data_IF_472882022677
#
_entry.id   IF_472882022677
#
_cell.length_a   1.000
_cell.length_b   1.000
_cell.length_c   1.000
_cell.angle_alpha   90.00
_cell.angle_beta   90.00
_cell.angle_gamma   90.00
#
_symmetry.space_group_name_H-M   'P 1'
#
loop_
_entity.id
_entity.type
_entity.pdbx_description
1 polymer ?
#
# COMPACT_ATOMS: atom_id res chain seq x y z
N UNK A 1 10.61 10.09 -0.63
CA UNK A 1 10.70 11.07 0.47
C UNK A 1 11.32 12.26 -0.18
N UNK A 2 11.51 12.43 -0.98
CA UNK A 2 11.77 13.64 -1.38
C UNK A 2 11.38 14.33 -2.92
N UNK A 3 10.95 13.27 -3.27
CA UNK A 3 9.78 13.78 -4.86
C UNK A 3 10.79 14.15 -6.00
N UNK A 4 12.25 13.91 -6.06
CA UNK A 4 13.19 14.03 -7.09
C UNK A 4 12.63 12.88 -8.13
N UNK A 5 11.94 11.72 -7.99
CA UNK A 5 12.01 10.73 -8.89
C UNK A 5 12.98 9.52 -9.18
N UNK A 6 13.62 9.33 -8.60
CA UNK A 6 14.31 8.57 -7.97
C UNK A 6 13.77 7.47 -6.83
N UNK A 7 14.00 6.51 -6.61
CA UNK A 7 13.44 5.18 -5.58
C UNK A 7 14.77 5.31 -4.51
N UNK A 8 13.64 5.53 -3.51
CA UNK A 8 15.02 6.02 -2.56
C UNK A 8 15.22 4.57 -2.19
N UNK A 9 14.77 3.16 -2.09
CA UNK A 9 15.00 2.09 -1.76
C UNK A 9 14.89 1.21 -3.06
N UNK A 10 16.11 0.89 -3.73
CA UNK A 10 15.83 0.31 -5.15
C UNK A 10 15.93 -1.33 -4.34
N UNK A 11 16.13 -1.90 -3.06
CA UNK A 11 15.89 -3.40 -2.60
C UNK A 11 14.39 -3.46 -2.95
N UNK A 12 13.92 -2.33 -2.13
CA UNK A 12 12.31 -2.33 -1.84
C UNK A 12 11.47 -2.73 -3.11
N UNK A 13 12.31 -1.73 -4.06
CA UNK A 13 11.53 -1.64 -5.77
C UNK A 13 11.70 -3.02 -6.23
N UNK A 14 12.66 -3.43 -6.21
CA UNK A 14 12.86 -4.74 -6.93
C UNK A 14 12.19 -5.89 -6.25
N UNK A 15 12.10 -6.11 -4.51
CA UNK A 15 11.56 -7.08 -4.20
C UNK A 15 9.75 -7.01 -4.49
N UNK A 16 9.26 -5.66 -4.79
CA UNK A 16 8.02 -5.51 -5.32
C UNK A 16 8.16 -6.41 -6.26
N UNK A 17 8.52 -5.62 -7.90
CA UNK A 17 8.62 -5.97 -9.11
C UNK A 17 8.97 -7.77 -8.81
N UNK A 18 9.83 -8.31 -8.05
CA UNK A 18 9.82 -9.57 -7.86
C UNK A 18 8.74 -10.93 -7.61
N UNK A 19 8.40 -9.93 -6.68
CA UNK A 19 6.60 -10.67 -6.22
C UNK A 19 5.38 -9.75 -6.78
N UNK A 20 5.82 -9.16 -8.25
CA UNK A 20 4.61 -8.66 -8.94
C UNK A 20 3.64 -7.64 -7.62
N UNK A 21 4.08 -7.24 -6.81
CA UNK A 21 3.02 -6.48 -5.75
C UNK A 21 2.41 -6.04 -6.77
N UNK A 22 1.00 -5.95 -6.47
CA UNK A 22 -0.14 -4.88 -6.91
C UNK A 22 -1.02 -4.81 -5.67
N UNK A 23 -1.90 -3.57 -5.38
CA UNK A 23 -3.10 -3.59 -4.82
C UNK A 23 -4.65 -3.49 -5.60
N UNK A 24 -4.81 -4.69 -5.79
CA UNK A 24 -6.83 -4.78 -6.77
C UNK A 24 -7.73 -3.45 -5.80
N UNK A 25 -8.35 -3.06 -6.97
CA UNK A 25 -9.49 -2.14 -6.31
C UNK A 25 -10.57 -2.56 -7.01
N UNK A 26 -11.70 -2.87 -6.20
CA UNK A 26 -12.86 -4.09 -6.26
C UNK A 26 -14.20 -2.72 -6.06
N UNK A 27 -15.26 -2.74 -6.66
CA UNK A 27 -16.39 -2.01 -6.54
C UNK A 27 -16.90 -2.20 -5.42
N UNK A 28 -16.60 -3.22 -4.33
CA UNK A 28 -17.57 -3.84 -3.22
C UNK A 28 -16.89 -4.81 -2.60
N UNK A 29 -16.64 -5.20 -1.56
CA UNK A 29 -16.19 -6.27 -0.55
C UNK A 29 -17.44 -7.51 -1.30
N UNK A 30 -16.78 -8.95 -1.12
CA UNK A 30 -17.30 -9.89 -1.59
C UNK A 30 -17.53 -10.41 -2.86
N UNK A 31 -17.45 -9.13 -3.69
CA UNK A 31 -17.80 -8.96 -5.41
C UNK A 31 -17.19 -9.97 -6.06
N UNK A 32 -17.66 -10.73 -6.89
CA UNK A 32 -18.17 -11.43 -7.59
C UNK A 32 -15.85 -11.53 -8.52
N UNK A 33 -15.82 -10.34 -8.57
CA UNK A 33 -14.03 -9.85 -9.59
C UNK A 33 -13.33 -10.87 -8.44
N UNK A 34 -13.52 -9.87 -7.07
CA UNK A 34 -12.84 -10.17 -5.99
C UNK A 34 -12.60 -11.72 -5.46
N UNK A 35 -14.30 -12.98 -5.42
CA UNK A 35 -13.79 -13.83 -5.60
C UNK A 35 -13.26 -14.58 -6.79
N UNK A 36 -13.55 -14.05 -7.88
CA UNK A 36 -12.66 -14.90 -9.10
C UNK A 36 -11.39 -14.35 -8.88
N UNK A 37 -10.65 -13.53 -8.10
CA UNK A 37 -9.05 -12.95 -8.11
C UNK A 37 -8.87 -13.78 -7.08
N UNK A 38 -9.12 -13.88 -6.10
CA UNK A 38 -8.53 -14.46 -4.89
C UNK A 38 -9.15 -16.25 -5.07
N UNK A 39 -10.35 -16.64 -5.83
CA UNK A 39 -9.89 -18.08 -5.90
C UNK A 39 -9.27 -18.56 -7.07
N UNK A 40 -8.30 -17.91 -7.97
CA UNK A 40 -7.00 -18.37 -8.72
C UNK A 40 -5.64 -17.36 -8.89
N UNK A 41 -5.91 -16.85 -7.57
CA UNK A 41 -4.46 -16.03 -7.64
C UNK A 41 -3.93 -16.69 -6.27
N UNK A 42 -2.34 -17.08 -6.95
CA UNK A 42 -1.97 -18.05 -5.80
C UNK A 42 -0.29 -17.92 -5.66
N UNK A 43 -0.43 -16.10 -5.90
CA UNK A 43 1.23 -15.42 -5.67
C UNK A 43 1.01 -14.61 -4.39
N UNK A 44 2.72 -13.98 -4.05
CA UNK A 44 2.17 -13.12 -2.73
C UNK A 44 2.53 -11.68 -3.34
N UNK A 45 2.24 -11.51 -4.19
CA UNK A 45 1.98 -9.67 -4.58
C UNK A 45 0.77 -9.28 -4.15
N UNK A 46 -0.60 -9.77 -3.59
CA UNK A 46 -1.24 -8.86 -3.31
C UNK A 46 -1.42 -9.46 -2.11
N UNK A 47 -1.28 -8.49 -0.95
CA UNK A 47 -1.32 -8.29 0.49
C UNK A 47 -2.57 -6.99 1.33
N UNK A 48 -2.84 -6.38 0.38
CA UNK A 48 -4.03 -5.31 0.74
C UNK A 48 -4.99 -5.53 -0.46
N UNK A 49 -6.12 -4.60 0.25
CA UNK A 49 -7.34 -4.50 -1.25
C UNK A 49 -8.25 -3.40 -0.83
N UNK A 50 -8.13 -2.63 -1.10
CA UNK A 50 -8.88 -1.42 -1.91
C UNK A 50 -10.60 -1.39 -2.13
N UNK A 51 -11.27 -0.66 -1.39
CA UNK A 51 -13.11 -1.05 -2.10
C UNK A 51 -13.56 0.59 -2.55
N UNK A 52 -14.13 0.67 -3.63
CA UNK A 52 -14.47 1.93 -3.67
C UNK A 52 -15.65 2.86 -3.23
N UNK A 53 -15.98 2.50 -2.09
CA UNK A 53 -16.53 2.89 -0.79
C UNK A 53 -15.67 3.57 0.13
N UNK A 54 -14.61 3.46 -0.11
CA UNK A 54 -13.18 3.43 0.77
C UNK A 54 -12.44 4.81 0.38
N UNK A 55 -12.92 4.61 -0.73
CA UNK A 55 -11.93 6.18 -1.43
C UNK A 55 -13.00 7.26 -1.69
N UNK A 56 -12.55 8.14 -1.15
CA UNK A 56 -13.08 9.43 -1.38
C UNK A 56 -12.06 10.73 -1.44
N UNK A 57 -12.12 11.02 -3.03
CA UNK A 57 -11.31 11.97 -3.88
C UNK A 57 -11.56 13.51 -3.26
N UNK A 58 -13.28 13.44 -2.65
CA UNK A 58 -13.53 15.47 -2.06
C UNK A 58 -12.63 15.43 -0.57
N UNK A 59 -11.75 14.56 -0.27
CA UNK A 59 -11.64 14.62 1.58
C UNK A 59 -10.64 15.56 1.13
N UNK A 60 -10.65 16.97 2.35
CA UNK A 60 -9.56 17.84 2.03
C UNK A 60 -9.15 17.90 3.41
N UNK A 61 -8.22 17.27 4.08
CA UNK A 61 -7.29 17.46 5.35
C UNK A 61 -8.24 16.36 6.50
N UNK A 62 -8.84 15.71 5.84
CA UNK A 62 -9.43 14.45 6.89
C UNK A 62 -8.99 13.13 5.38
N UNK A 63 -7.98 12.16 6.48
CA UNK A 63 -7.59 11.14 6.20
C UNK A 63 -8.57 9.82 6.31
N UNK A 64 -8.84 10.19 7.44
CA UNK A 64 -10.23 9.29 8.40
C UNK A 64 -10.59 8.60 7.45
N UNK A 65 -11.22 8.54 6.34
CA UNK A 65 -12.21 8.05 5.46
C UNK A 65 -11.40 7.60 4.19
N UNK A 66 -10.70 7.48 4.18
CA UNK A 66 -9.93 7.15 2.64
C UNK A 66 -8.68 6.47 3.02
N UNK A 67 -8.99 4.82 2.77
CA UNK A 67 -8.07 3.63 2.94
C UNK A 67 -6.85 3.89 1.75
N UNK A 68 -7.09 4.75 0.64
CA UNK A 68 -6.29 4.41 -0.49
C UNK A 68 -4.65 4.69 0.18
N UNK A 69 -3.98 5.64 1.17
CA UNK A 69 -2.89 5.65 1.56
C UNK A 69 -2.28 4.37 2.60
N UNK A 70 -3.84 4.17 3.55
CA UNK A 70 -3.17 2.48 4.10
C UNK A 70 -3.04 1.24 3.46
N UNK A 71 -3.76 1.23 2.49
CA UNK A 71 -3.94 0.07 1.25
C UNK A 71 -2.61 -0.31 0.32
N UNK A 72 -1.80 1.15 0.08
CA UNK A 72 -0.79 1.49 -0.23
C UNK A 72 0.46 1.12 0.43
N UNK A 73 0.29 1.69 1.40
CA UNK A 73 1.39 1.63 2.60
C UNK A 73 1.48 -0.22 3.03
N UNK A 74 0.24 -0.83 3.28
CA UNK A 74 -0.17 -2.02 3.63
C UNK A 74 0.72 -3.32 2.26
N UNK A 75 0.77 -2.81 1.47
CA UNK A 75 1.47 -3.37 0.14
C UNK A 75 2.89 -3.52 0.32
N UNK A 76 3.18 -2.49 0.40
CA UNK A 76 4.77 -1.94 0.56
C UNK A 76 5.26 -2.46 1.57
N UNK A 77 4.49 -2.15 2.75
CA UNK A 77 5.36 -2.95 3.54
C UNK A 77 5.32 -4.29 3.99
N UNK A 78 4.30 -4.88 3.46
CA UNK A 78 3.83 -6.44 3.92
C UNK A 78 4.92 -7.14 2.80
N UNK A 79 4.62 -6.91 1.70
CA UNK A 79 5.48 -7.43 0.07
C UNK A 79 7.10 -6.65 0.34
N UNK A 80 7.26 -5.94 0.52
CA UNK A 80 8.66 -5.14 0.59
C UNK A 80 9.40 -5.21 1.82
N UNK A 81 9.39 -4.05 2.71
CA UNK A 81 10.10 -3.89 3.86
C UNK A 81 10.00 -5.63 4.63
N UNK A 82 9.14 -6.19 5.16
CA UNK A 82 9.04 -7.52 5.53
C UNK A 82 10.08 -8.51 4.94
N UNK A 83 10.42 -8.59 3.60
CA UNK A 83 11.27 -9.21 2.78
C UNK A 83 12.27 -8.63 2.78
N UNK A 84 12.77 -7.62 2.80
CA UNK A 84 13.91 -7.06 2.56
C UNK A 84 14.81 -6.95 3.96
N UNK A 85 14.06 -6.42 4.90
CA UNK A 85 14.12 -6.24 5.89
C UNK A 85 13.55 -7.05 6.91
N UNK A 86 13.98 -8.39 7.25
CA UNK A 86 13.23 -9.15 8.30
C UNK A 86 13.55 -9.17 9.62
N UNK A 87 14.90 -8.66 10.01
CA UNK A 87 14.99 -8.37 11.67
C UNK A 87 14.16 -7.37 11.84
N UNK A 88 13.83 -6.48 11.08
CA UNK A 88 13.38 -5.33 10.91
C UNK A 88 11.97 -5.57 11.36
N UNK A 89 11.16 -5.66 10.72
CA UNK A 89 9.84 -5.63 9.89
C UNK A 89 9.24 -6.99 10.09
N UNK A 90 9.99 -7.98 10.00
CA UNK A 90 9.06 -9.59 10.36
C UNK A 90 7.55 -9.36 11.13
N UNK A 91 6.67 -10.14 10.63
CA UNK A 91 5.62 -9.62 11.57
C UNK A 91 5.43 -11.02 12.43
N UNK A 92 6.03 -11.93 12.54
CA UNK A 92 6.26 -13.12 13.53
C UNK A 92 6.13 -13.02 14.93
N UNK A 93 5.67 -14.09 15.80
CA UNK A 93 6.34 -13.05 17.31
C UNK A 93 7.27 -13.07 17.60
N UNK A 94 8.48 -12.39 18.32
CA UNK A 94 9.32 -12.56 18.47
C UNK A 94 10.34 -12.29 17.49
N UNK A 95 9.96 -11.96 16.09
CA UNK A 95 10.95 -11.99 15.38
C UNK A 95 11.54 -10.85 14.83
N UNK A 96 11.26 -9.58 15.01
CA UNK A 96 11.66 -7.86 14.38
C UNK A 96 11.64 -6.92 15.84
N UNK A 97 12.02 -6.33 15.66
CA UNK A 97 12.13 -5.06 16.29
C UNK A 97 10.55 -4.24 16.03
N UNK A 98 9.98 -4.57 14.81
CA UNK A 98 8.34 -4.46 14.93
C UNK A 98 7.85 -4.94 15.80
N UNK A 99 7.78 -6.60 15.81
CA UNK A 99 7.13 -6.84 16.49
C UNK A 99 7.38 -6.67 18.19
N UNK A 100 8.35 -6.24 18.21
CA UNK A 100 9.15 -6.33 19.90
C UNK A 100 8.25 -4.81 20.29
N UNK A 101 8.42 -3.90 19.27
CA UNK A 101 7.98 -2.82 19.76
C UNK A 101 6.31 -2.39 19.84
N UNK A 102 5.68 -3.48 19.19
CA UNK A 102 4.38 -3.24 19.13
C UNK A 102 3.73 -4.25 20.61
N UNK A 103 4.20 -5.33 20.76
CA UNK A 103 4.19 -6.01 22.14
C UNK A 103 4.57 -4.93 23.26
N UNK A 104 5.69 -3.96 23.23
CA UNK A 104 5.08 -2.55 24.03
C UNK A 104 3.87 -1.83 23.89
N UNK A 105 3.64 -1.27 23.01
CA UNK A 105 3.00 -0.36 22.31
C UNK A 105 1.46 -0.95 22.87
N UNK A 106 1.15 -2.80 22.94
CA UNK A 106 -0.03 -3.03 23.61
C UNK A 106 0.03 -3.65 24.72
N UNK A 107 0.91 -3.27 25.67
CA UNK A 107 0.91 -3.84 26.60
C UNK A 107 1.22 -5.13 27.09
N UNK A 108 1.34 -6.28 25.97
CA UNK A 108 2.18 -7.51 26.10
C UNK A 108 1.76 -8.36 24.63
N UNK A 109 1.82 -9.66 24.49
CA UNK A 109 1.90 -10.44 23.01
C UNK A 109 0.73 -11.08 23.44
N UNK A 110 -0.31 -10.66 22.13
CA UNK A 110 -1.40 -10.84 22.00
C UNK A 110 -1.61 -11.70 20.77
N UNK A 111 -2.09 -12.92 20.96
CA UNK A 111 -1.88 -13.71 19.57
C UNK A 111 -3.10 -13.25 18.45
N UNK A 112 -4.11 -12.47 19.20
CA UNK A 112 -5.19 -12.30 18.52
C UNK A 112 -5.89 -11.07 19.25
N UNK A 113 -6.99 -10.11 19.08
CA UNK A 113 -7.39 -9.18 19.60
C UNK A 113 -7.99 -9.49 21.24
N UNK A 114 -7.27 -8.85 22.14
CA UNK A 114 -8.05 -9.35 23.63
C UNK A 114 -9.26 -8.66 23.58
N UNK A 115 -9.63 -9.12 24.75
CA UNK A 115 -11.01 -8.55 25.09
C UNK A 115 -10.74 -7.52 26.01
N UNK A 116 -9.62 -7.21 26.31
CA UNK A 116 -9.26 -5.58 26.73
C UNK A 116 -7.97 -5.61 27.09
N UNK A 117 -7.37 -4.74 26.68
CA UNK A 117 -6.44 -4.00 26.73
C UNK A 117 -5.66 -3.51 28.25
N UNK A 118 -4.04 -3.70 28.48
CA UNK A 118 -3.72 -3.25 29.93
C UNK A 118 -3.84 -1.71 29.50
N UNK A 119 -4.35 -0.87 31.00
CA UNK A 119 -4.14 0.89 31.08
C UNK A 119 -3.39 1.36 30.73
N UNK A 120 -2.10 0.77 30.63
CA UNK A 120 -0.99 1.24 29.71
C UNK A 120 -0.83 1.08 28.53
N UNK A 121 -1.42 0.86 27.54
CA UNK A 121 -1.26 0.36 26.15
C UNK A 121 -1.95 1.99 25.84
N UNK A 122 -1.15 1.79 24.56
CA UNK A 122 -1.52 2.63 23.30
C UNK A 122 -2.02 2.80 21.88
N UNK A 123 -1.63 1.14 21.81
CA UNK A 123 -2.14 0.77 20.61
C UNK A 123 -3.28 -0.17 21.17
N UNK A 124 -4.79 -0.44 20.45
CA UNK A 124 -5.51 -0.62 21.19
C UNK A 124 -6.66 -1.52 20.12
N UNK A 125 -6.16 -1.94 18.57
CA UNK A 125 -6.75 -2.18 17.51
C UNK A 125 -7.87 -3.04 18.13
N UNK A 126 -9.06 -3.19 17.27
CA UNK A 126 -10.73 -3.72 17.51
C UNK A 126 -10.95 -4.71 16.96
N UNK A 127 -10.40 -4.89 16.11
CA UNK A 127 -11.07 -5.99 14.71
C UNK A 127 -10.26 -7.52 15.34
N UNK A 128 -11.72 -8.23 15.64
CA UNK A 128 -11.45 -9.45 16.16
C UNK A 128 -10.92 -10.43 15.47
N UNK A 129 -11.20 -10.12 13.76
CA UNK A 129 -10.49 -11.18 12.29
C UNK A 129 -9.23 -10.76 12.91
N UNK A 130 -8.30 -10.15 13.20
CA UNK A 130 -7.27 -9.88 13.24
C UNK A 130 -6.03 -10.73 13.48
N UNK A 131 -5.35 -11.56 13.56
CA UNK A 131 -4.19 -12.38 13.93
C UNK A 131 -3.03 -11.39 14.26
N UNK A 132 -2.13 -11.85 14.81
CA UNK A 132 -0.83 -10.95 15.51
C UNK A 132 -0.01 -10.28 14.42
N UNK A 133 -0.09 -11.49 13.01
CA UNK A 133 0.62 -10.11 12.02
C UNK A 133 -0.42 -9.65 11.27
N UNK A 134 -1.21 -9.54 11.45
CA UNK A 134 -2.80 -8.46 11.07
C UNK A 134 -2.14 -7.15 11.46
N UNK A 135 -2.20 -7.50 13.10
CA UNK A 135 -2.25 -6.36 14.36
C UNK A 135 -0.91 -5.69 14.24
N UNK A 136 0.40 -6.45 13.17
CA UNK A 136 1.42 -5.98 13.08
C UNK A 136 1.73 -5.33 12.25
N UNK A 137 0.65 -5.19 10.88
CA UNK A 137 1.12 -4.58 9.62
C UNK A 137 0.07 -3.39 9.72
N UNK A 138 -1.00 -3.36 10.55
CA UNK A 138 -1.89 -2.18 11.34
C UNK A 138 -1.01 -1.22 12.23
N UNK A 139 0.17 -2.12 12.93
CA UNK A 139 0.92 -1.17 13.67
C UNK A 139 1.70 0.07 12.82
N UNK A 140 2.29 -0.98 12.31
CA UNK A 140 3.34 0.02 11.49
C UNK A 140 2.35 1.01 10.27
N UNK A 141 2.05 0.84 10.16
CA UNK A 141 0.75 2.17 9.64
C UNK A 141 0.27 2.94 10.36
N UNK A 142 -0.20 2.67 11.60
CA UNK A 142 -0.37 4.14 12.53
C UNK A 142 0.82 4.82 13.06
N UNK A 143 1.84 4.22 13.03
CA UNK A 143 3.20 5.01 13.59
C UNK A 143 3.69 5.18 12.26
N UNK A 144 3.71 5.17 10.79
CA UNK A 144 3.97 5.82 10.02
C UNK A 144 2.84 7.25 9.37
N UNK A 145 1.72 7.03 9.47
CA UNK A 145 0.92 8.18 9.12
C UNK A 145 0.84 9.29 10.26
N UNK A 146 1.29 8.62 11.96
CA UNK A 146 1.27 9.58 12.90
C UNK A 146 2.62 10.19 12.28
N UNK A 147 3.56 9.65 12.10
CA UNK A 147 4.81 10.92 12.25
C UNK A 147 4.81 11.32 10.35
N UNK A 148 4.06 10.87 9.72
CA UNK A 148 3.96 11.91 8.42
C UNK A 148 3.20 13.16 8.70
N UNK A 149 2.16 13.41 9.52
CA UNK A 149 1.45 14.46 10.35
C UNK A 149 -0.26 14.15 9.77
N UNK A 150 -0.31 12.81 9.42
CA UNK A 150 -1.87 12.83 8.70
C UNK A 150 -2.84 12.85 9.43
N UNK A 151 -2.77 11.95 10.39
CA UNK A 151 -3.66 12.18 11.20
C UNK A 151 -3.90 13.62 12.47
N UNK A 152 -2.94 14.58 12.30
CA UNK A 152 -2.66 15.50 13.20
C UNK A 152 -4.28 16.65 12.79
N UNK A 153 -5.06 16.08 13.26
CA UNK A 153 -6.61 17.19 13.18
C UNK A 153 -7.53 16.30 14.20
N UNK A 154 -7.98 17.72 14.89
CA UNK A 154 -8.72 17.27 16.38
C UNK A 154 -10.06 16.83 15.86
N UNK A 155 -10.59 15.62 14.93
CA UNK A 155 -11.55 15.15 14.26
C UNK A 155 -10.90 13.62 14.09
N UNK A 156 -9.95 13.57 13.65
CA UNK A 156 -9.27 11.94 13.28
C UNK A 156 -8.86 11.36 14.00
N UNK A 157 -7.88 12.25 15.38
CA UNK A 157 -7.36 11.93 16.67
C UNK A 157 -8.51 11.88 17.58
N UNK A 158 -9.40 12.34 17.63
CA UNK A 158 -10.83 12.20 18.44
C UNK A 158 -11.44 10.70 17.77
N UNK A 159 -11.37 10.69 16.42
CA UNK A 159 -12.14 9.54 15.88
C UNK A 159 -11.22 8.42 16.28
N UNK A 160 -9.90 8.00 16.06
CA UNK A 160 -9.03 7.07 16.02
C UNK A 160 -8.87 6.66 17.76
N UNK A 161 -9.19 7.51 18.64
CA UNK A 161 -8.56 7.11 20.16
C UNK A 161 -8.82 5.92 20.62
N UNK A 162 -9.74 5.37 20.70
CA UNK A 162 -10.07 3.72 20.97
C UNK A 162 -8.99 2.78 20.89
N UNK A 163 -8.45 3.26 19.43
CA UNK A 163 -7.14 2.44 18.51
C UNK A 163 -5.67 2.95 18.72
N UNK A 164 -5.63 4.06 18.62
CA UNK A 164 -4.28 4.89 18.73
C UNK A 164 -4.59 6.07 19.31
N UNK A 165 -3.65 6.23 19.96
CA UNK A 165 -3.26 7.06 20.88
C UNK A 165 -2.06 8.61 20.32
N UNK A 166 -1.10 7.68 19.66
CA UNK A 166 0.40 9.09 19.28
C UNK A 166 0.15 9.11 17.95
N UNK A 167 -1.29 10.13 17.85
CA UNK A 167 -1.64 10.09 16.73
C UNK A 167 -0.66 11.20 15.99
N UNK A 168 0.20 12.26 16.55
CA UNK A 168 1.34 12.72 15.75
C UNK A 168 2.74 12.55 16.16
N UNK A 169 3.54 12.99 15.49
CA UNK A 169 5.16 12.60 15.61
C UNK A 169 5.59 13.20 17.16
N UNK A 170 4.80 14.46 18.13
CA UNK A 170 5.53 14.52 19.12
C UNK A 170 4.58 13.18 19.95
N UNK A 171 3.70 12.99 19.45
CA UNK A 171 3.35 11.56 20.87
C UNK A 171 3.61 10.82 20.22
N UNK A 172 3.98 10.45 18.97
CA UNK A 172 4.89 8.88 18.53
C UNK A 172 6.22 8.90 19.42
N UNK A 173 6.95 10.01 19.51
CA UNK A 173 8.35 10.36 19.72
C UNK A 173 8.43 10.40 21.10
N UNK A 174 7.29 10.62 22.02
CA UNK A 174 7.19 10.56 23.24
C UNK A 174 6.65 9.55 24.06
N UNK A 175 5.86 8.70 23.58
CA UNK A 175 5.19 7.68 24.01
C UNK A 175 5.40 5.97 23.30
N UNK A 176 5.88 5.85 22.25
CA UNK A 176 6.11 4.81 21.29
C UNK A 176 7.79 5.42 20.32
N UNK A 177 8.43 5.48 21.84
CA UNK A 177 10.35 5.52 21.55
C UNK A 177 10.86 4.68 20.70
N UNK A 178 10.46 3.16 20.99
CA UNK A 178 10.94 2.28 20.02
C UNK A 178 10.98 2.00 18.92
N UNK A 179 9.04 2.42 18.29
CA UNK A 179 8.71 2.28 16.80
C UNK A 179 9.06 3.88 16.22
N UNK A 180 9.10 4.94 17.15
CA UNK A 180 9.33 6.48 16.37
C UNK A 180 10.53 5.87 15.81
N UNK A 181 11.98 5.26 16.40
CA UNK A 181 13.38 5.89 16.55
C UNK A 181 13.32 4.40 15.16
N UNK A 182 12.55 2.90 15.47
CA UNK A 182 12.34 2.26 13.99
C UNK A 182 11.98 3.07 12.33
N UNK A 183 10.92 3.68 12.76
CA UNK A 183 10.89 4.35 11.35
C UNK A 183 11.21 5.54 10.96
N UNK A 184 12.25 6.38 11.74
CA UNK A 184 12.97 7.19 11.27
C UNK A 184 14.31 6.77 11.32
N UNK A 185 14.55 5.54 11.04
CA UNK A 185 16.09 4.95 11.26
C UNK A 185 16.30 5.48 9.71
N UNK A 186 16.94 6.31 9.19
CA UNK A 186 17.21 6.48 7.26
C UNK A 186 18.10 5.21 6.80
N UNK A 187 18.25 4.13 7.61
CA UNK A 187 18.46 2.71 6.54
C UNK A 187 17.25 1.78 6.30
N UNK A 188 15.72 2.21 6.53
CA UNK A 188 14.67 1.42 6.07
C UNK A 188 14.32 2.32 5.03
N UNK A 189 14.73 3.51 4.89
CA UNK A 189 14.17 4.40 3.93
C UNK A 189 12.43 4.57 3.73
N UNK A 190 12.03 4.58 4.93
CA UNK A 190 10.31 4.54 4.93
C UNK A 190 10.09 5.70 4.82
N UNK A 191 8.81 7.00 4.37
CA UNK A 191 8.21 7.67 4.32
C UNK A 191 8.03 8.23 5.49
N UNK A 192 8.87 10.04 4.90
CA UNK A 192 8.89 10.76 6.53
C UNK A 192 7.83 11.85 6.01
N UNK A 193 7.37 11.70 4.91
CA UNK A 193 6.35 13.02 4.63
C UNK A 193 4.56 12.54 3.80
N UNK A 194 4.22 13.25 3.99
CA UNK A 194 2.74 12.90 3.52
C UNK A 194 2.52 13.29 2.07
N UNK A 195 2.42 12.54 1.04
CA UNK A 195 1.97 12.49 0.10
C UNK A 195 1.60 14.06 -0.31
N UNK A 196 1.88 14.86 -1.19
CA UNK A 196 1.03 16.46 -1.70
C UNK A 196 0.55 16.42 -2.80
N UNK A 197 0.51 15.55 -3.62
CA UNK A 197 -0.07 15.19 -4.42
C UNK A 197 0.98 15.88 -6.07
N UNK A 198 2.24 16.53 -5.79
CA UNK A 198 3.10 16.82 -6.61
C UNK A 198 4.01 15.86 -7.10
N UNK A 199 3.70 14.72 -7.70
CA UNK A 199 4.48 13.45 -7.69
C UNK A 199 5.14 13.74 -9.34
N UNK A 200 5.43 14.32 -9.75
CA UNK A 200 5.90 14.45 -10.88
C UNK A 200 7.38 15.24 -11.06
N UNK A 201 8.56 15.15 -10.74
CA UNK A 201 9.79 16.05 -10.66
C UNK A 201 9.00 16.30 -12.12
N UNK A 202 9.31 17.88 -12.44
CA UNK A 202 9.27 18.77 -13.53
C UNK A 202 10.43 18.67 -14.25
N UNK A 203 11.10 17.41 -14.69
CA UNK A 203 12.72 16.54 -15.43
C UNK A 203 12.18 15.32 -15.88
N UNK A 204 11.43 14.57 -15.36
CA UNK A 204 11.24 13.63 -16.06
C UNK A 204 10.48 14.12 -17.64
N UNK A 205 10.95 14.40 -18.83
CA UNK A 205 10.77 14.11 -19.85
C UNK A 205 10.43 12.51 -19.84
N UNK A 206 9.46 11.52 -19.53
CA UNK A 206 9.46 10.74 -20.15
C UNK A 206 9.94 10.76 -21.73
N UNK A 207 10.89 10.41 -21.96
CA UNK A 207 11.57 10.05 -22.87
C UNK A 207 10.19 9.13 -23.67
N UNK A 208 9.40 9.95 -24.40
CA UNK A 208 8.69 8.89 -25.52
C UNK A 208 9.48 8.43 -25.97
N UNK A 209 9.44 6.69 -25.05
CA UNK A 209 9.97 5.29 -26.02
C UNK A 209 9.77 5.94 -27.57
N UNK A 210 10.22 6.50 -27.99
CA UNK A 210 9.66 7.08 -29.41
C UNK A 210 10.30 5.83 -30.15
N UNK A 211 9.83 4.61 -29.84
CA UNK A 211 9.50 3.49 -30.61
C UNK A 211 8.73 3.64 -31.89
N UNK A 212 9.14 4.10 -32.67
CA UNK A 212 8.71 3.61 -33.63
C UNK A 212 8.16 2.46 -33.56
N UNK A 213 6.62 2.73 -33.30
CA UNK A 213 6.27 1.09 -33.19
C UNK A 213 6.04 0.73 -34.62
N UNK A 214 6.61 -0.05 -35.55
CA UNK A 214 5.64 -0.57 -36.40
C UNK A 214 4.47 -1.60 -36.26
N UNK A 215 3.61 -1.39 -36.53
CA UNK A 215 3.19 -1.90 -36.78
C UNK A 215 3.01 -3.11 -37.67
N UNK A 216 2.80 -4.86 -36.62
CA UNK A 216 3.21 -5.76 -37.67
C UNK A 216 2.07 -6.43 -38.31
N UNK A 217 1.07 -6.80 -37.24
CA UNK A 217 -0.28 -7.00 -37.50
C UNK A 217 -1.34 -6.41 -36.97
N UNK A 218 -2.61 -6.35 -37.24
CA UNK A 218 -3.66 -6.51 -36.36
C UNK A 218 -4.76 -7.59 -36.02
N UNK A 219 -5.32 -8.23 -35.12
CA UNK A 219 -5.96 -9.13 -35.35
C UNK A 219 -7.45 -9.27 -34.50
N UNK A 220 -8.19 -10.22 -34.54
CA UNK A 220 -9.16 -10.09 -33.91
C UNK A 220 -9.75 -10.63 -32.50
N UNK A 221 -10.54 -10.58 -31.60
CA UNK A 221 -10.74 -11.35 -30.33
C UNK A 221 -10.26 -13.15 -30.60
N UNK A 222 -10.68 -13.18 -31.78
CA UNK A 222 -9.89 -14.95 -31.92
C UNK A 222 -8.91 -15.27 -32.39
N UNK A 223 -7.79 -14.14 -32.59
CA UNK A 223 -6.13 -14.14 -33.30
C UNK A 223 -6.54 -14.27 -34.63
N UNK A 224 -7.29 -14.06 -35.42
CA UNK A 224 -7.60 -13.70 -36.64
C UNK A 224 -7.11 -12.43 -37.07
N UNK A 225 -6.55 -12.41 -38.35
CA UNK A 225 -6.02 -11.03 -38.61
C UNK A 225 -7.10 -10.30 -39.38
N UNK A 226 -7.41 -9.21 -39.08
CA UNK A 226 -8.79 -8.15 -39.17
C UNK A 226 -8.13 -6.51 -39.90
N UNK A 227 -9.00 -6.05 -40.85
CA UNK A 227 -8.66 -4.68 -40.65
C UNK A 227 -9.85 -4.38 -39.90
N UNK A 228 -9.18 -2.51 -39.68
CA UNK A 228 -9.87 -2.12 -39.32
C UNK A 228 -11.30 -2.05 -39.00
N UNK A 229 -12.41 -1.90 -37.95
CA UNK A 229 -13.23 -1.76 -37.85
C UNK A 229 -14.08 -0.70 -36.64
N UNK A 230 -15.09 -0.15 -36.83
CA UNK A 230 -15.34 0.26 -35.78
C UNK A 230 -16.20 -0.05 -34.80
N UNK A 231 -16.07 0.20 -33.60
CA UNK A 231 -16.65 -0.36 -32.27
C UNK A 231 -16.40 -2.21 -32.37
N UNK A 232 -15.44 -2.13 -33.01
CA UNK A 232 -15.04 -3.59 -32.40
C UNK A 232 -13.56 -3.71 -31.57
N UNK A 233 -13.46 -4.53 -30.42
CA UNK A 233 -11.83 -4.64 -29.90
C UNK A 233 -11.00 -5.52 -31.14
N UNK A 234 -9.76 -4.42 -31.09
CA UNK A 234 -9.18 -5.30 -31.92
C UNK A 234 -7.75 -4.89 -31.15
N UNK A 235 -6.54 -5.85 -31.57
CA UNK A 235 -5.43 -6.19 -30.87
C UNK A 235 -4.20 -6.17 -32.18
N UNK A 236 -3.23 -4.65 -31.74
CA UNK A 236 -2.26 -3.67 -32.37
C UNK A 236 -1.10 -4.61 -32.47
N UNK A 237 -0.37 -5.19 -32.88
CA UNK A 237 0.65 -6.51 -32.35
C UNK A 237 1.86 -5.21 -33.37
N UNK A 238 2.62 -5.27 -32.85
CA UNK A 238 4.13 -3.99 -33.18
C UNK A 238 5.42 -5.08 -33.32
N UNK A 239 6.35 -4.56 -34.24
CA UNK A 239 7.52 -5.36 -33.86
C UNK A 239 8.32 -5.49 -33.06
N UNK A 240 8.04 -4.73 -32.14
CA UNK A 240 9.12 -4.94 -30.47
C UNK A 240 8.14 -6.06 -29.91
N UNK A 241 7.28 -6.78 -29.88
CA UNK A 241 6.16 -7.50 -29.76
C UNK A 241 5.29 -6.88 -28.61
N UNK A 242 4.98 -5.68 -28.29
CA UNK A 242 4.19 -4.60 -27.84
C UNK A 242 2.46 -5.00 -28.89
N UNK A 243 1.56 -5.74 -27.72
CA UNK A 243 0.38 -5.84 -28.18
C UNK A 243 -0.51 -4.69 -27.65
N UNK A 244 -1.42 -3.95 -28.17
CA UNK A 244 -2.62 -3.04 -28.03
C UNK A 244 -3.75 -2.92 -28.13
N UNK A 245 -4.23 -3.34 -27.19
CA UNK A 245 -6.05 -3.04 -27.32
C UNK A 245 -6.59 -1.42 -27.87
N UNK A 246 -7.21 -1.61 -29.13
CA UNK A 246 -7.75 -0.59 -29.59
C UNK A 246 -9.35 -0.94 -29.66
N UNK A 247 -10.13 0.33 -29.87
CA UNK A 247 -11.61 0.21 -30.42
C UNK A 247 -11.86 1.38 -30.75
N UNK A 248 -12.12 1.50 -32.24
CA UNK A 248 -12.63 2.76 -33.07
C UNK A 248 -13.48 2.91 -32.50
N UNK A 249 -14.05 4.20 -31.84
CA UNK A 249 -15.75 4.85 -32.00
C UNK A 249 -15.60 5.68 -32.92
N UNK A 250 -17.15 5.41 -33.25
CA UNK A 250 -17.46 6.96 -34.61
C UNK A 250 -17.50 7.78 -33.84
#
# INVERSE_FOLDING_TARGET
NDEDGIVDDPLIEAQLQNKQAFMPVFSSEGSNAENLLFNNYNGDGASAVLYKNEIDPTQTGHWGDDATVEEVMHTINHVGHTNVYPNAFSLQPNSSLLTAAMDVARGGQFMSVPNNYPASAWYHYDDYTCDYECMAIEYIYWAQVSNMGILDDAQTASGIANEWEPYNTTLLQSMDVLMYALITDPVYKLPQLAPDGNYCPNTTSISEINTNKKLLNIIDVLGRESLLQNNTPLFHIYENGTVEKKILLE
#
